data_IF_211637071401
#
_entry.id   IF_211637071401
#
_cell.length_a   1.000
_cell.length_b   1.000
_cell.length_c   1.000
_cell.angle_alpha   90.00
_cell.angle_beta   90.00
_cell.angle_gamma   90.00
#
_symmetry.space_group_name_H-M   'P 1'
#
loop_
_entity.id
_entity.type
_entity.pdbx_description
1 polymer ?
#
# COMPACT_ATOMS: atom_id res chain seq x y z
N UNK A 1 29.01 45.09 32.09
CA UNK A 1 28.01 45.45 32.67
C UNK A 1 27.36 45.60 30.83
N UNK A 2 26.11 45.46 30.75
CA UNK A 2 25.16 45.45 29.42
C UNK A 2 25.24 43.93 28.20
N UNK A 3 24.38 43.42 28.66
CA UNK A 3 23.52 42.63 28.16
C UNK A 3 22.99 43.06 26.67
N UNK A 4 23.24 42.24 25.79
CA UNK A 4 22.87 42.02 24.17
C UNK A 4 21.54 41.19 24.32
N UNK A 5 20.20 41.81 24.62
CA UNK A 5 18.74 41.35 24.01
C UNK A 5 18.23 40.73 23.03
N UNK A 6 18.42 39.69 22.49
CA UNK A 6 17.70 39.54 21.29
C UNK A 6 16.37 39.91 20.96
N UNK A 7 16.01 40.43 20.27
CA UNK A 7 14.95 40.98 19.87
C UNK A 7 14.31 39.91 18.79
N UNK A 8 13.77 38.73 19.32
CA UNK A 8 13.24 37.87 18.39
C UNK A 8 11.61 38.39 17.84
N UNK A 9 11.91 38.82 16.67
CA UNK A 9 10.67 39.31 15.71
C UNK A 9 9.40 38.32 16.40
N UNK A 10 8.17 38.10 16.60
CA UNK A 10 7.24 37.45 16.87
C UNK A 10 7.26 36.91 14.90
N UNK A 11 7.19 35.80 14.53
CA UNK A 11 6.81 35.83 13.15
C UNK A 11 5.63 35.99 13.14
N UNK A 12 4.88 36.93 12.78
CA UNK A 12 3.15 37.05 12.29
C UNK A 12 2.76 35.14 11.20
N UNK A 13 2.18 34.78 11.88
CA UNK A 13 1.68 33.68 11.36
C UNK A 13 0.98 34.27 10.36
N UNK A 14 0.72 33.03 9.37
CA UNK A 14 0.24 33.26 8.37
C UNK A 14 -0.98 32.97 8.51
N UNK A 15 -2.22 34.15 7.97
CA UNK A 15 -3.43 33.69 8.22
C UNK A 15 -4.15 32.35 7.35
N UNK A 16 -4.84 31.39 8.03
CA UNK A 16 -5.09 30.48 7.25
C UNK A 16 -5.53 30.48 5.78
N UNK A 17 -4.91 30.24 4.87
CA UNK A 17 -5.25 30.12 3.33
C UNK A 17 -7.12 30.02 3.23
N UNK A 18 -7.72 31.05 3.13
CA UNK A 18 -9.22 30.78 3.75
C UNK A 18 -10.16 30.17 2.79
N UNK A 19 -9.67 29.42 1.58
CA UNK A 19 -10.09 28.40 1.06
C UNK A 19 -9.95 26.99 0.99
N UNK A 20 -8.91 26.71 1.81
CA UNK A 20 -8.30 25.23 1.97
C UNK A 20 -9.10 24.70 2.67
N UNK A 21 -9.53 22.97 2.39
CA UNK A 21 -10.79 22.16 2.52
C UNK A 21 -9.68 20.72 3.09
N UNK A 22 -9.43 20.39 4.13
CA UNK A 22 -9.46 18.75 4.54
C UNK A 22 -10.63 18.15 4.85
N UNK A 23 -10.51 16.90 4.10
CA UNK A 23 -11.03 15.85 3.66
C UNK A 23 -10.64 14.32 5.06
N UNK A 24 -11.16 14.10 5.44
CA UNK A 24 -10.60 12.71 6.27
C UNK A 24 -11.59 11.52 5.47
N UNK A 25 -11.04 10.70 4.95
CA UNK A 25 -11.50 9.87 4.13
C UNK A 25 -10.96 8.03 5.11
N UNK A 26 -12.16 8.04 5.57
CA UNK A 26 -11.70 6.29 6.56
C UNK A 26 -12.12 5.34 5.55
N UNK A 27 -11.60 4.31 5.17
CA UNK A 27 -11.91 2.87 4.50
C UNK A 27 -10.79 2.00 4.59
N UNK A 28 -11.36 0.56 4.26
CA UNK A 28 -10.59 -0.62 4.66
C UNK A 28 -10.31 -1.63 3.44
N UNK A 29 -9.37 -1.94 3.41
CA UNK A 29 -9.02 -2.94 2.41
C UNK A 29 -9.91 -4.13 2.23
N UNK A 30 -10.09 -4.13 1.18
CA UNK A 30 -11.19 -5.02 0.62
C UNK A 30 -12.66 -4.31 0.08
N UNK A 31 -12.60 -3.14 0.39
CA UNK A 31 -13.96 -2.32 0.25
C UNK A 31 -14.44 -2.06 -0.92
N UNK A 32 -15.10 -2.83 -2.03
CA UNK A 32 -15.31 -1.87 -3.36
C UNK A 32 -15.67 -0.46 -3.21
N UNK A 33 -16.74 -0.18 -2.56
CA UNK A 33 -17.28 1.16 -2.71
C UNK A 33 -16.21 2.65 -2.82
N UNK A 34 -15.46 2.26 -1.61
CA UNK A 34 -13.90 2.99 -1.28
C UNK A 34 -12.83 2.94 -2.21
N UNK A 35 -12.69 2.30 -3.17
CA UNK A 35 -12.31 2.13 -3.98
C UNK A 35 -12.62 3.33 -5.17
N UNK A 36 -13.97 2.93 -5.36
CA UNK A 36 -14.42 3.78 -6.36
C UNK A 36 -14.45 5.37 -5.76
N UNK A 37 -14.78 5.43 -4.28
CA UNK A 37 -14.73 6.99 -3.62
C UNK A 37 -13.60 7.61 -4.00
N UNK A 38 -12.21 6.49 -3.66
CA UNK A 38 -11.18 7.20 -3.94
C UNK A 38 -10.42 7.60 -5.33
N UNK A 39 -11.59 6.90 -6.49
CA UNK A 39 -10.93 7.10 -7.72
C UNK A 39 -11.70 9.13 -7.97
N UNK A 40 -12.83 9.29 -7.42
CA UNK A 40 -13.60 10.31 -7.28
C UNK A 40 -13.04 11.63 -6.52
N UNK A 41 -12.25 11.43 -5.37
CA UNK A 41 -11.63 12.34 -4.31
C UNK A 41 -10.13 12.26 -4.97
N UNK A 42 -9.26 11.57 -5.72
CA UNK A 42 -8.42 12.37 -6.61
C UNK A 42 -8.71 12.42 -7.70
N UNK A 43 -9.63 12.52 -8.33
CA UNK A 43 -10.22 13.53 -9.61
C UNK A 43 -10.11 14.95 -9.08
N UNK A 44 -10.75 15.08 -7.96
CA UNK A 44 -11.31 15.95 -7.11
C UNK A 44 -10.23 16.88 -6.47
N UNK A 45 -8.88 16.13 -5.88
CA UNK A 45 -7.70 17.00 -5.99
C UNK A 45 -7.44 17.35 -6.44
N UNK A 46 -7.09 16.98 -8.03
CA UNK A 46 -6.51 16.82 -9.38
C UNK A 46 -7.25 18.48 -10.05
N UNK A 47 -8.50 18.91 -9.60
CA UNK A 47 -8.81 19.82 -10.08
C UNK A 47 -8.85 20.79 -9.19
N UNK A 48 -9.14 21.00 -7.73
CA UNK A 48 -8.81 21.88 -7.27
C UNK A 48 -6.94 21.81 -6.03
N UNK A 49 -6.13 22.00 -5.97
CA UNK A 49 -5.13 21.49 -5.39
C UNK A 49 -4.99 22.31 -3.93
N UNK A 50 -6.41 23.27 -3.51
CA UNK A 50 -6.93 23.69 -2.13
C UNK A 50 -7.49 22.63 -1.29
N UNK A 51 -7.88 21.54 -1.84
CA UNK A 51 -8.54 20.55 -1.39
C UNK A 51 -7.62 19.31 -1.10
N UNK A 52 -7.68 18.80 0.00
CA UNK A 52 -6.05 17.92 0.91
C UNK A 52 -7.55 17.06 1.09
N UNK A 53 -6.68 15.71 0.82
CA UNK A 53 -7.24 14.33 0.92
C UNK A 53 -6.59 13.66 2.25
N UNK A 54 -7.05 13.18 3.70
CA UNK A 54 -6.21 12.57 4.24
C UNK A 54 -7.28 11.12 4.48
N UNK A 55 -6.75 10.54 3.70
CA UNK A 55 -6.93 8.82 3.94
C UNK A 55 -6.83 8.06 5.25
N UNK A 56 -7.46 7.42 5.81
CA UNK A 56 -7.11 6.37 7.03
C UNK A 56 -8.08 4.94 7.08
N UNK A 57 -6.84 4.20 6.89
CA UNK A 57 -6.86 2.75 6.88
C UNK A 57 -7.47 1.87 8.18
N UNK A 58 -8.67 1.51 8.18
CA UNK A 58 -9.17 0.96 9.61
C UNK A 58 -9.04 -0.35 9.61
N UNK A 59 -8.70 -1.39 8.85
CA UNK A 59 -8.46 -2.56 8.83
C UNK A 59 -7.17 -3.12 10.05
N UNK A 60 -5.78 -2.19 8.91
CA UNK A 60 -4.79 -2.79 9.65
C UNK A 60 -4.41 -2.28 11.01
N UNK A 61 -4.82 -0.40 10.93
CA UNK A 61 -4.20 0.15 12.04
C UNK A 61 -5.50 0.53 13.46
N UNK A 62 -4.85 -0.17 14.14
CA UNK A 62 -5.87 0.20 15.35
C UNK A 62 -5.94 1.45 15.72
N UNK A 63 -5.16 2.36 15.66
CA UNK A 63 -5.08 3.72 16.22
C UNK A 63 -6.56 4.71 15.16
N UNK A 64 -6.32 4.26 13.43
CA UNK A 64 -6.95 4.49 12.88
C UNK A 64 -8.86 4.22 13.62
N UNK A 65 -8.75 3.28 13.63
CA UNK A 65 -10.02 2.86 13.89
C UNK A 65 -10.55 2.92 15.57
N UNK A 66 -9.50 3.17 16.39
CA UNK A 66 -10.22 3.94 17.61
C UNK A 66 -10.73 5.56 16.98
N UNK A 67 -9.90 6.03 16.19
CA UNK A 67 -10.09 7.32 15.67
C UNK A 67 -11.35 7.37 15.06
N UNK A 68 -11.49 6.50 14.65
CA UNK A 68 -13.07 6.14 13.42
C UNK A 68 -14.18 5.89 14.11
N UNK A 69 -13.85 5.38 15.45
CA UNK A 69 -14.66 4.68 16.19
C UNK A 69 -15.54 6.18 17.19
N UNK A 70 -14.56 7.04 17.93
CA UNK A 70 -14.64 8.27 18.51
C UNK A 70 -15.38 9.22 17.55
N UNK A 71 -14.73 9.32 16.39
CA UNK A 71 -15.96 10.25 14.77
C UNK A 71 -17.15 10.28 14.89
N UNK A 72 -17.16 8.52 14.43
CA UNK A 72 -18.63 8.17 14.46
C UNK A 72 -19.65 8.29 15.67
N UNK A 73 -18.73 8.52 16.88
CA UNK A 73 -19.51 8.60 18.32
C UNK A 73 -20.11 10.22 18.25
N UNK A 74 -19.18 11.19 17.64
CA UNK A 74 -19.43 12.44 18.00
C UNK A 74 -20.13 13.21 16.74
N UNK A 75 -19.80 12.34 15.87
CA UNK A 75 -21.20 13.01 14.74
C UNK A 75 -22.38 12.25 14.40
N UNK A 76 -23.02 11.39 15.32
CA UNK A 76 -23.63 10.63 15.72
C UNK A 76 -24.44 10.09 14.62
N UNK A 77 -23.23 9.43 13.98
CA UNK A 77 -23.48 9.03 12.49
C UNK A 77 -23.98 7.30 12.78
N UNK A 78 -25.52 7.13 11.95
CA UNK A 78 -26.44 6.33 12.18
C UNK A 78 -25.85 4.23 12.55
N UNK A 79 -25.50 4.74 10.91
CA UNK A 79 -24.46 3.36 10.68
C UNK A 79 -23.18 3.35 10.28
N UNK A 80 -22.50 3.16 11.55
CA UNK A 80 -21.35 2.89 11.42
C UNK A 80 -20.55 1.95 10.69
N UNK A 81 -19.85 2.36 9.26
CA UNK A 81 -19.26 1.70 8.00
C UNK A 81 -18.29 2.76 7.64
N UNK A 82 -17.92 2.01 6.46
CA UNK A 82 -16.61 2.28 5.22
C UNK A 82 -17.38 2.40 4.19
N UNK A 83 -17.30 3.15 2.96
CA UNK A 83 -16.10 4.19 3.07
C UNK A 83 -17.43 5.61 3.76
N UNK A 84 -16.59 6.10 4.95
CA UNK A 84 -16.72 7.83 5.42
C UNK A 84 -16.24 8.76 5.20
N UNK A 85 -16.49 9.37 4.67
CA UNK A 85 -15.69 11.10 4.24
C UNK A 85 -16.55 11.93 5.39
N UNK A 86 -15.43 12.46 6.01
CA UNK A 86 -15.53 13.86 6.82
C UNK A 86 -15.32 15.35 6.42
N UNK A 87 -16.00 15.79 6.45
CA UNK A 87 -15.62 17.46 6.50
C UNK A 87 -16.04 18.53 7.34
N UNK A 88 -15.37 19.44 8.08
CA UNK A 88 -15.22 19.71 8.91
C UNK A 88 -16.01 18.90 9.83
N UNK A 89 -17.94 19.52 10.51
CA UNK A 89 -18.51 18.75 10.89
C UNK A 89 -19.42 17.76 9.98
N UNK A 90 -19.18 18.16 8.84
CA UNK A 90 -20.78 17.27 7.93
C UNK A 90 -19.90 16.10 7.58
N UNK A 91 -20.46 14.90 7.06
CA UNK A 91 -20.00 13.69 6.74
C UNK A 91 -20.87 13.05 5.74
N UNK A 92 -20.20 12.15 5.03
CA UNK A 92 -20.94 11.74 3.79
C UNK A 92 -20.68 10.43 4.10
N UNK A 93 -21.89 8.95 4.49
CA UNK A 93 -21.56 7.64 4.57
C UNK A 93 -22.07 6.81 3.74
N UNK A 94 -20.87 5.38 3.41
CA UNK A 94 -21.01 5.25 1.95
C UNK A 94 -20.72 5.78 0.28
N UNK A 95 -20.50 5.18 -0.04
CA UNK A 95 -20.36 5.68 -1.18
C UNK A 95 -21.14 4.96 -2.38
N UNK A 96 -21.75 5.73 -3.58
CA UNK A 96 -23.39 5.08 -3.91
C UNK A 96 -22.97 5.67 -5.90
N UNK A 97 -21.73 6.37 -5.88
CA UNK A 97 -21.59 6.93 -7.22
C UNK A 97 -21.47 8.12 -7.38
N UNK A 98 -20.89 8.33 -8.89
CA UNK A 98 -20.72 10.05 -8.94
C UNK A 98 -21.97 11.23 -9.09
N UNK A 99 -22.70 10.75 -8.90
CA UNK A 99 -24.02 11.12 -9.59
C UNK A 99 -25.36 11.22 -8.17
N UNK A 100 -24.77 10.58 -6.87
CA UNK A 100 -25.84 10.50 -5.80
C UNK A 100 -24.48 11.14 -4.62
N UNK A 101 -23.94 10.06 -3.95
CA UNK A 101 -22.87 10.56 -3.34
C UNK A 101 -22.22 11.65 -3.59
N UNK A 102 -21.47 11.99 -4.97
CA UNK A 102 -20.74 12.89 -5.06
C UNK A 102 -21.06 14.35 -5.14
N UNK A 103 -22.26 14.60 -5.56
CA UNK A 103 -22.85 16.33 -5.61
C UNK A 103 -23.29 16.21 -3.63
N UNK A 104 -23.15 15.29 -3.07
CA UNK A 104 -23.57 15.53 -1.02
C UNK A 104 -21.83 15.80 -1.03
N UNK A 105 -20.74 15.04 -1.37
CA UNK A 105 -19.83 15.49 -1.06
C UNK A 105 -19.57 16.63 -1.43
N UNK A 106 -19.98 17.33 -2.34
CA UNK A 106 -19.51 18.52 -3.20
C UNK A 106 -20.00 19.93 -2.23
N UNK A 107 -21.42 19.60 -1.90
CA UNK A 107 -22.36 20.62 -1.20
C UNK A 107 -21.39 20.66 0.06
N UNK A 108 -20.64 19.27 1.28
CA UNK A 108 -20.35 19.68 1.74
C UNK A 108 -19.33 20.29 2.36
N UNK A 109 -18.07 20.34 0.85
CA UNK A 109 -17.29 21.15 0.70
C UNK A 109 -17.17 22.58 0.73
N UNK A 110 -18.38 22.68 -0.17
CA UNK A 110 -18.76 24.15 -0.27
C UNK A 110 -19.50 24.71 0.93
N UNK A 111 -20.01 24.23 1.47
CA UNK A 111 -20.55 24.40 2.98
C UNK A 111 -19.32 24.84 4.00
N UNK A 112 -18.13 24.00 3.70
CA UNK A 112 -17.40 23.88 4.72
C UNK A 112 -16.41 25.38 4.42
N UNK A 113 -16.01 25.45 3.29
CA UNK A 113 -15.63 27.00 2.49
C UNK A 113 -16.08 27.96 3.04
N UNK A 114 -17.36 28.30 2.66
CA UNK A 114 -18.07 29.30 3.14
C UNK A 114 -18.57 29.90 4.18
N UNK A 115 -18.74 28.49 5.12
CA UNK A 115 -19.43 28.81 7.20
C UNK A 115 -17.74 29.10 7.87
N UNK A 116 -16.61 27.99 7.32
CA UNK A 116 -15.36 27.93 8.09
C UNK A 116 -16.08 26.93 8.91
N UNK A 117 -16.55 25.50 8.56
CA UNK A 117 -16.93 24.53 9.43
C UNK A 117 -15.60 23.93 10.59
N UNK A 118 -15.92 23.60 11.75
CA UNK A 118 -15.28 22.82 12.83
C UNK A 118 -14.46 21.90 12.66
N UNK A 119 -13.33 21.70 12.34
CA UNK A 119 -12.52 20.71 11.68
C UNK A 119 -12.48 19.54 12.80
N UNK A 120 -13.77 18.87 13.39
CA UNK A 120 -13.84 17.82 14.17
C UNK A 120 -12.77 16.69 14.10
N UNK A 121 -12.54 15.82 13.08
CA UNK A 121 -11.81 15.41 13.08
C UNK A 121 -10.01 15.77 13.49
N UNK A 122 -9.66 16.88 12.53
CA UNK A 122 -8.69 17.18 12.63
C UNK A 122 -7.95 18.44 14.65
N UNK A 123 -9.13 17.83 14.87
CA UNK A 123 -9.05 18.23 16.29
C UNK A 123 -9.41 17.01 17.55
N UNK A 124 -9.24 15.92 16.50
CA UNK A 124 -9.27 14.26 17.74
C UNK A 124 -8.15 13.54 16.94
N UNK A 125 -7.30 14.16 16.40
CA UNK A 125 -5.97 13.70 15.22
C UNK A 125 -4.87 14.37 16.71
N UNK A 126 -4.23 13.64 17.25
CA UNK A 126 -3.08 14.32 17.65
C UNK A 126 -1.63 14.26 16.60
N UNK A 127 -1.71 15.71 17.16
CA UNK A 127 -0.89 16.67 16.44
C UNK A 127 -0.24 15.99 15.30
N UNK A 128 -0.82 16.59 14.07
CA UNK A 128 -0.29 16.89 12.71
C UNK A 128 -0.87 15.65 11.73
N UNK A 129 -1.97 15.39 10.83
CA UNK A 129 -1.97 14.51 9.79
C UNK A 129 -0.95 14.19 8.96
N UNK A 130 -0.82 13.16 8.62
CA UNK A 130 0.32 12.87 7.31
C UNK A 130 -0.46 13.45 5.81
N UNK A 131 0.61 14.17 5.12
CA UNK A 131 0.42 14.59 3.64
C UNK A 131 -0.71 12.87 3.32
N UNK A 132 -1.69 13.57 1.94
CA UNK A 132 -2.53 12.59 1.69
C UNK A 132 -2.03 11.79 0.90
N UNK A 133 -2.71 10.50 0.27
CA UNK A 133 -1.97 9.46 -0.27
C UNK A 133 -1.47 9.20 -1.46
N UNK A 134 -0.08 9.68 -1.78
CA UNK A 134 0.83 8.87 -2.54
C UNK A 134 0.97 7.45 -1.72
N UNK A 135 1.26 6.70 -2.71
CA UNK A 135 1.75 5.45 -2.11
C UNK A 135 3.20 5.68 -1.69
N UNK A 136 3.49 6.43 -0.20
CA UNK A 136 4.20 6.30 0.41
C UNK A 136 4.70 5.21 0.90
N UNK A 137 5.52 3.87 0.43
CA UNK A 137 6.27 2.98 1.00
C UNK A 137 6.92 3.64 2.36
N UNK A 138 6.34 2.50 3.78
CA UNK A 138 6.55 3.23 4.91
C UNK A 138 8.04 2.95 4.88
N UNK A 139 8.26 4.62 5.21
CA UNK A 139 9.98 5.23 5.16
C UNK A 139 10.73 4.33 5.93
N UNK A 140 10.12 3.81 7.00
CA UNK A 140 10.59 2.77 7.80
C UNK A 140 10.37 1.50 7.37
N UNK A 141 10.81 -0.10 7.38
CA UNK A 141 10.30 -1.39 7.99
C UNK A 141 10.74 -1.90 9.21
N UNK A 142 10.01 -2.17 9.72
CA UNK A 142 10.13 -2.93 11.23
C UNK A 142 10.72 -4.33 11.14
N UNK A 143 12.10 -4.71 10.79
CA UNK A 143 12.19 -6.32 10.36
C UNK A 143 12.42 -6.87 12.53
N UNK A 144 11.61 -7.89 13.00
CA UNK A 144 12.24 -8.61 13.56
C UNK A 144 13.40 -9.11 13.82
N UNK A 145 13.99 -8.71 14.90
CA UNK A 145 15.67 -8.62 15.33
C UNK A 145 16.40 -7.47 14.96
N UNK A 146 15.87 -6.64 13.61
CA UNK A 146 17.00 -5.71 13.71
C UNK A 146 16.24 -4.30 13.42
N UNK A 147 15.20 -4.33 13.84
CA UNK A 147 14.24 -2.51 14.54
C UNK A 147 13.90 -2.21 13.50
N UNK A 148 13.82 -0.31 13.56
CA UNK A 148 13.16 0.12 12.48
C UNK A 148 14.20 0.83 11.45
N UNK A 149 14.44 -0.36 9.70
CA UNK A 149 14.86 0.37 8.78
C UNK A 149 14.49 1.08 7.63
N UNK A 150 15.35 2.83 7.64
CA UNK A 150 15.18 3.45 7.03
C UNK A 150 15.19 3.28 5.52
N UNK A 151 14.42 2.60 4.82
CA UNK A 151 14.50 2.22 3.30
C UNK A 151 15.48 3.50 2.05
N UNK A 152 14.83 4.74 2.50
CA UNK A 152 16.20 5.56 1.91
C UNK A 152 17.32 5.80 2.24
N UNK A 153 17.76 5.37 3.22
CA UNK A 153 19.27 5.16 3.16
C UNK A 153 19.80 3.91 2.46
N UNK A 154 18.76 2.94 1.82
CA UNK A 154 19.43 1.87 1.55
C UNK A 154 20.02 1.86 0.00
N UNK A 155 21.32 1.84 -0.22
CA UNK A 155 21.88 2.20 -1.74
C UNK A 155 20.98 1.31 -2.57
N UNK A 156 20.27 1.55 -3.94
CA UNK A 156 19.97 0.77 -4.95
C UNK A 156 20.36 -0.70 -5.14
N UNK A 157 21.65 -0.39 -5.14
CA UNK A 157 22.27 -2.06 -5.01
C UNK A 157 22.40 -3.02 -3.58
N UNK A 158 22.28 -2.18 -2.65
CA UNK A 158 22.09 -3.28 -1.57
C UNK A 158 20.90 -3.41 -1.27
N UNK A 159 19.85 -2.81 -1.64
CA UNK A 159 18.70 -3.13 -1.66
C UNK A 159 18.32 -4.38 -3.09
N UNK A 160 18.80 -4.14 -4.01
CA UNK A 160 18.54 -5.56 -4.72
C UNK A 160 19.21 -6.44 -4.35
N UNK A 161 20.89 -6.13 -4.13
CA UNK A 161 21.24 -7.31 -3.35
C UNK A 161 20.57 -8.46 -2.32
N UNK A 162 19.39 -7.59 -1.20
CA UNK A 162 19.20 -8.18 -0.32
C UNK A 162 17.70 -8.49 -1.09
N UNK A 163 16.99 -8.17 -1.53
CA UNK A 163 15.82 -8.79 -2.44
C UNK A 163 15.55 -9.66 -3.54
N UNK A 164 17.10 -9.73 -3.98
CA UNK A 164 17.29 -11.32 -4.62
C UNK A 164 17.73 -12.17 -3.59
N UNK A 165 18.66 -12.05 -2.97
CA UNK A 165 19.37 -13.09 -1.53
C UNK A 165 17.56 -13.26 -1.03
N UNK A 166 16.53 -12.50 -0.66
CA UNK A 166 15.70 -13.23 0.02
C UNK A 166 14.53 -13.71 -1.12
N UNK A 167 14.83 -13.61 -2.49
CA UNK A 167 13.87 -14.89 -3.37
C UNK A 167 14.49 -15.89 -4.19
N UNK A 168 16.14 -15.87 -3.88
CA UNK A 168 16.98 -16.84 -3.82
C UNK A 168 16.83 -18.22 -2.87
N UNK A 169 16.31 -17.69 -1.42
CA UNK A 169 15.96 -18.18 -0.45
C UNK A 169 14.49 -18.94 -0.84
N UNK A 170 13.75 -18.78 -1.74
CA UNK A 170 12.26 -19.20 -1.75
C UNK A 170 12.60 -20.99 -1.69
N UNK A 171 11.75 -21.42 -1.30
CA UNK A 171 11.85 -23.13 -1.38
C UNK A 171 11.94 -23.89 -2.87
N UNK A 172 11.02 -23.02 -3.71
CA UNK A 172 10.74 -23.28 -5.38
C UNK A 172 12.21 -22.60 -5.47
N UNK A 173 13.10 -21.42 -5.68
CA UNK A 173 14.18 -21.59 -6.55
C UNK A 173 15.64 -21.92 -6.27
N UNK A 174 15.05 -22.35 -4.34
CA UNK A 174 16.21 -23.17 -4.24
C UNK A 174 16.56 -24.46 -4.41
N UNK A 175 14.95 -25.54 -4.78
CA UNK A 175 15.29 -26.90 -5.17
C UNK A 175 15.65 -26.61 -6.84
N UNK A 176 15.36 -25.61 -7.66
CA UNK A 176 15.50 -25.62 -8.97
C UNK A 176 17.58 -25.06 -8.59
N UNK A 177 17.68 -24.64 -8.22
CA UNK A 177 19.42 -24.39 -7.74
C UNK A 177 20.09 -25.51 -7.48
N UNK A 178 19.84 -26.28 -6.77
CA UNK A 178 20.19 -27.15 -6.25
C UNK A 178 19.90 -28.54 -7.60
N UNK A 179 19.51 -28.12 -7.97
CA UNK A 179 19.31 -29.53 -9.48
C UNK A 179 20.35 -28.83 -10.53
N UNK A 180 20.21 -27.43 -10.71
CA UNK A 180 21.20 -26.95 -11.93
C UNK A 180 22.60 -27.64 -11.25
N UNK A 181 22.54 -27.14 -9.92
CA UNK A 181 24.50 -26.96 -9.68
C UNK A 181 24.87 -29.00 -9.88
N UNK A 182 23.80 -29.33 -9.37
CA UNK A 182 24.06 -31.16 -9.10
C UNK A 182 24.39 -31.31 -10.86
N UNK A 183 23.44 -31.09 -11.85
CA UNK A 183 23.96 -31.50 -13.06
C UNK A 183 24.98 -30.58 -13.59
N UNK A 184 25.60 -29.77 -13.17
CA UNK A 184 26.71 -28.54 -13.56
C UNK A 184 28.10 -29.41 -13.06
N UNK A 185 27.67 -30.04 -12.00
CA UNK A 185 29.19 -30.76 -11.16
C UNK A 185 29.22 -32.04 -11.84
N UNK A 186 28.41 -32.39 -12.51
CA UNK A 186 28.61 -33.95 -13.31
C UNK A 186 29.14 -33.92 -14.74
N UNK A 187 29.58 -32.20 -14.75
CA UNK A 187 30.55 -31.92 -16.15
C UNK A 187 31.90 -32.17 -16.10
N UNK A 188 32.44 -32.70 -16.77
CA UNK A 188 34.17 -32.96 -16.83
C UNK A 188 35.08 -31.59 -16.98
N UNK A 189 34.31 -30.34 -18.12
CA UNK A 189 34.84 -29.55 -18.48
C UNK A 189 34.44 -28.48 -17.72
N UNK A 190 35.25 -27.39 -16.97
CA UNK A 190 34.99 -26.22 -15.96
C UNK A 190 34.42 -25.40 -17.27
N UNK A 191 34.82 -25.44 -18.52
CA UNK A 191 34.47 -24.37 -19.37
C UNK A 191 32.82 -24.12 -19.75
N UNK A 192 32.50 -25.53 -19.82
CA UNK A 192 30.64 -25.79 -20.23
C UNK A 192 30.23 -25.34 -18.80
N UNK A 193 30.70 -25.55 -17.65
CA UNK A 193 30.04 -25.24 -16.45
C UNK A 193 29.90 -23.67 -16.51
N UNK A 194 30.57 -22.57 -16.60
CA UNK A 194 30.50 -21.32 -16.54
C UNK A 194 29.63 -21.13 -17.88
N UNK A 195 29.69 -21.66 -19.14
CA UNK A 195 28.68 -21.38 -20.04
C UNK A 195 27.26 -21.90 -19.94
N UNK A 196 26.92 -23.06 -19.58
CA UNK A 196 25.60 -23.32 -18.90
C UNK A 196 25.03 -22.80 -17.99
N UNK A 197 26.07 -22.47 -16.88
CA UNK A 197 25.44 -21.54 -15.60
C UNK A 197 24.70 -20.33 -16.27
N UNK A 198 25.99 -19.35 -16.62
CA UNK A 198 25.53 -18.10 -17.09
C UNK A 198 24.80 -18.29 -18.19
N UNK A 199 24.28 -18.99 -19.39
CA UNK A 199 22.99 -19.17 -20.21
C UNK A 199 22.12 -19.26 -19.38
N UNK A 200 21.91 -20.18 -18.27
CA UNK A 200 20.46 -20.42 -17.20
C UNK A 200 20.38 -18.82 -16.36
N UNK A 201 21.12 -18.47 -15.94
CA UNK A 201 21.17 -17.37 -15.48
C UNK A 201 20.22 -15.90 -16.45
N UNK A 202 21.37 -15.87 -17.48
CA UNK A 202 20.58 -14.75 -18.22
C UNK A 202 19.39 -14.96 -18.83
N UNK A 203 18.70 -16.30 -19.24
CA UNK A 203 17.72 -16.75 -20.03
C UNK A 203 16.50 -16.42 -18.72
N UNK A 204 17.03 -16.72 -17.37
CA UNK A 204 16.04 -16.55 -16.44
C UNK A 204 15.89 -15.65 -16.06
N UNK A 205 16.29 -14.71 -15.82
CA UNK A 205 16.70 -13.25 -16.04
C UNK A 205 15.66 -11.94 -16.53
N UNK A 206 16.04 -12.78 -18.08
CA UNK A 206 15.24 -12.09 -19.04
C UNK A 206 13.96 -12.36 -19.36
N UNK A 207 13.75 -13.87 -19.30
CA UNK A 207 12.28 -14.19 -19.16
C UNK A 207 11.20 -13.46 -17.40
N UNK A 208 12.40 -13.32 -16.60
CA UNK A 208 11.71 -12.56 -15.06
C UNK A 208 11.43 -11.29 -15.08
N UNK A 209 11.91 -10.06 -16.20
CA UNK A 209 12.43 -8.50 -16.58
C UNK A 209 11.25 -9.21 -17.46
N UNK A 210 10.92 -9.41 -18.69
CA UNK A 210 10.17 -9.38 -19.99
C UNK A 210 8.70 -9.71 -18.88
N UNK A 211 8.22 -10.48 -18.02
CA UNK A 211 7.11 -10.63 -16.88
C UNK A 211 6.90 -9.87 -16.45
N UNK A 212 7.60 -9.24 -15.47
CA UNK A 212 7.38 -8.14 -14.89
C UNK A 212 7.25 -7.01 -15.76
N UNK A 213 7.79 -6.64 -16.89
CA UNK A 213 7.51 -5.37 -17.60
C UNK A 213 5.99 -5.57 -18.63
N UNK A 214 5.57 -6.58 -19.06
CA UNK A 214 4.79 -6.77 -19.52
C UNK A 214 3.36 -6.82 -18.45
N UNK A 215 3.48 -7.72 -17.34
CA UNK A 215 2.16 -8.06 -16.79
C UNK A 215 1.81 -6.92 -15.59
N UNK A 216 2.34 -6.03 -15.07
CA UNK A 216 1.66 -5.45 -13.81
C UNK A 216 0.50 -4.74 -14.30
N UNK A 217 0.06 -4.42 -15.31
CA UNK A 217 -1.29 -3.53 -15.97
C UNK A 217 -2.25 -5.06 -16.47
N UNK A 218 -1.82 -5.93 -17.35
CA UNK A 218 -2.79 -6.86 -17.36
C UNK A 218 -3.35 -7.87 -16.49
N UNK A 219 -2.35 -7.96 -15.29
CA UNK A 219 -3.03 -8.81 -14.28
C UNK A 219 -4.08 -8.06 -13.11
N UNK A 220 -3.80 -6.53 -13.43
CA UNK A 220 -4.57 -5.63 -12.45
C UNK A 220 -6.13 -5.73 -13.33
N UNK A 221 -5.95 -5.11 -14.69
CA UNK A 221 -7.28 -5.16 -15.25
C UNK A 221 -8.28 -6.25 -15.52
N UNK A 222 -7.46 -7.75 -15.62
CA UNK A 222 -8.97 -8.92 -16.18
C UNK A 222 -8.89 -9.27 -14.87
N UNK A 223 -8.91 -8.65 -13.24
CA UNK A 223 -9.45 -9.83 -12.30
C UNK A 223 -8.88 -11.08 -11.91
N UNK A 224 -7.87 -11.81 -12.86
CA UNK A 224 -7.45 -12.95 -13.58
C UNK A 224 -6.44 -13.38 -12.07
N UNK A 225 -5.55 -12.40 -11.02
CA UNK A 225 -4.98 -13.65 -10.07
C UNK A 225 -5.53 -13.79 -9.41
N UNK A 226 -6.76 -13.83 -9.17
CA UNK A 226 -7.53 -15.01 -8.30
C UNK A 226 -7.65 -16.43 -9.13
N UNK A 227 -8.16 -16.42 -10.18
CA UNK A 227 -8.37 -17.20 -10.64
C UNK A 227 -7.31 -18.10 -11.55
N UNK A 228 -6.10 -17.39 -11.41
CA UNK A 228 -4.54 -17.62 -12.00
C UNK A 228 -4.19 -18.55 -10.43
N UNK A 229 -4.56 -17.93 -9.25
CA UNK A 229 -3.93 -18.64 -7.93
C UNK A 229 -4.85 -19.86 -7.71
N UNK A 230 -6.19 -19.73 -7.65
CA UNK A 230 -6.49 -21.06 -7.31
C UNK A 230 -6.33 -22.43 -8.18
N UNK A 231 -6.11 -21.47 -9.40
CA UNK A 231 -5.36 -22.83 -10.48
C UNK A 231 -4.36 -23.52 -9.73
N UNK A 232 -3.43 -22.69 -9.69
CA UNK A 232 -1.95 -22.91 -9.28
C UNK A 232 -2.22 -23.78 -7.92
N UNK A 233 -3.11 -23.58 -7.14
CA UNK A 233 -2.73 -24.24 -6.11
C UNK A 233 -3.91 -25.39 -5.88
N UNK A 234 -4.26 -25.83 -6.91
CA UNK A 234 -5.37 -26.97 -7.30
C UNK A 234 -4.33 -28.06 -8.07
N UNK A 235 -3.56 -27.23 -9.05
CA UNK A 235 -2.43 -27.99 -9.41
C UNK A 235 -1.54 -28.75 -8.50
N UNK A 236 -1.06 -27.71 -7.77
CA UNK A 236 -0.03 -28.17 -6.88
C UNK A 236 -0.48 -29.30 -5.53
N UNK A 237 -1.96 -28.95 -4.98
CA UNK A 237 -2.41 -29.83 -4.31
C UNK A 237 -2.68 -31.20 -4.98
N UNK A 238 -2.81 -30.97 -6.21
CA UNK A 238 -2.84 -32.88 -7.00
C UNK A 238 -1.50 -33.15 -6.82
N UNK A 239 -0.91 -32.37 -7.55
CA UNK A 239 0.64 -33.17 -7.72
C UNK A 239 1.33 -33.62 -6.23
N UNK A 240 0.78 -32.86 -5.57
CA UNK A 240 1.23 -33.43 -3.83
C UNK A 240 0.63 -34.39 -3.55
N UNK A 241 -1.04 -34.57 -3.43
CA UNK A 241 -1.23 -36.00 -3.21
C UNK A 241 -1.52 -36.95 -4.06
N UNK A 242 -0.61 -37.07 -5.25
CA UNK A 242 -0.16 -38.29 -6.09
C UNK A 242 0.93 -38.31 -5.60
N UNK A 243 2.11 -37.53 -5.82
CA UNK A 243 3.19 -37.82 -4.65
C UNK A 243 3.04 -38.80 -3.32
N UNK A 244 2.30 -37.66 -2.66
CA UNK A 244 1.78 -38.52 -1.44
C UNK A 244 1.77 -40.40 -1.26
N UNK A 245 0.35 -40.26 -2.31
CA UNK A 245 0.03 -41.47 -2.68
C UNK A 245 0.95 -42.79 -2.95
N UNK A 246 1.74 -42.27 -4.15
CA UNK A 246 3.01 -42.89 -4.76
C UNK A 246 3.36 -43.28 -3.56
N UNK A 247 4.38 -42.45 -2.52
CA UNK A 247 4.94 -42.67 -1.31
C UNK A 247 4.43 -43.33 -0.24
N UNK A 248 3.47 -43.79 -0.47
CA UNK A 248 2.74 -44.38 0.91
C UNK A 248 2.32 -45.69 0.33
N UNK A 249 2.05 -46.14 -0.86
CA UNK A 249 2.14 -47.06 -1.80
C UNK A 249 3.46 -48.04 -2.07
N UNK A 250 4.55 -47.69 -1.83
CA UNK A 250 6.14 -47.82 -2.19
C UNK A 250 6.12 -48.17 -0.83
N UNK A 251 5.84 -47.59 0.18
CA UNK A 251 6.24 -48.16 1.66
C UNK A 251 5.66 -49.14 2.56
N UNK A 252 4.41 -49.47 1.71
CA UNK A 252 3.37 -50.90 2.37
C UNK A 252 4.07 -52.36 1.45
#
# INVERSE_FOLDING_TARGET
MLLWACLVSPGRGQPPDASAVTLYFFWAQGCPHCEEEKVFLNALVSRDPRIRVVSLEVTASGDNRELFQKVCQTLKVPLPGVPLTVVGNLYVAGWRGDHTSGPLLLKAISQARSQGLPDVVGSLLPTAPPPAPGLAIPETLAVPWFGEIKLKNLSLISLTLILGALDGFNPCAMWALIFLIGLLLGLPQRWKMWLYGGVFIFASGLVYFLFLAAWLNVFLFLGLVFWVRLGIGVVALGAGVVNLREFILDAT
#
